data_IF_384755744488
#
_entry.id   IF_384755744488
#
_cell.length_a   1.000
_cell.length_b   1.000
_cell.length_c   1.000
_cell.angle_alpha   90.00
_cell.angle_beta   90.00
_cell.angle_gamma   90.00
#
_symmetry.space_group_name_H-M   'P 1'
#
loop_
_entity.id
_entity.type
_entity.pdbx_description
1 polymer ?
#
# COMPACT_ATOMS: atom_id res chain seq x y z
N UNK A 1 -0.55 -2.54 -9.15
CA UNK A 1 -1.12 -1.51 -8.10
C UNK A 1 -0.90 -2.22 -7.31
N UNK A 2 0.03 -1.97 -5.90
CA UNK A 2 0.42 -2.11 -4.95
C UNK A 2 -0.80 -1.72 -4.06
N UNK A 3 -1.72 -2.45 -3.53
CA UNK A 3 -2.96 -2.28 -2.78
C UNK A 3 -2.80 -2.13 -1.92
N UNK A 4 -2.01 -2.95 -1.03
CA UNK A 4 -2.09 -2.98 0.64
C UNK A 4 -0.72 -3.70 0.83
N UNK A 5 0.02 -3.71 2.28
CA UNK A 5 1.19 -4.31 2.46
C UNK A 5 1.03 -4.36 4.12
N UNK A 6 1.57 -5.46 4.98
CA UNK A 6 1.74 -5.50 6.17
C UNK A 6 2.57 -4.77 6.51
N UNK A 7 2.52 -4.26 7.43
CA UNK A 7 3.58 -3.13 8.29
C UNK A 7 4.63 -4.03 8.87
N UNK A 8 5.93 -4.28 8.83
CA UNK A 8 7.02 -4.68 9.91
C UNK A 8 7.75 -4.07 10.86
N UNK A 9 8.27 -2.67 9.89
CA UNK A 9 8.93 -1.92 10.46
C UNK A 9 8.39 -0.77 10.46
N UNK A 10 9.28 0.09 11.46
CA UNK A 10 8.72 1.50 11.36
C UNK A 10 7.75 2.08 11.39
N UNK A 11 6.31 1.69 12.34
CA UNK A 11 5.65 1.70 12.88
C UNK A 11 4.89 3.26 13.32
N UNK A 12 5.55 3.57 13.62
CA UNK A 12 6.09 4.91 14.53
C UNK A 12 5.71 6.03 13.59
N UNK A 13 7.18 5.26 12.29
CA UNK A 13 6.94 6.57 11.58
C UNK A 13 6.18 6.86 10.71
N UNK A 14 5.02 5.67 10.29
CA UNK A 14 3.87 5.36 9.45
C UNK A 14 2.90 6.31 10.15
N UNK A 15 2.47 5.93 11.37
CA UNK A 15 1.79 6.10 11.99
C UNK A 15 1.72 7.91 12.11
N UNK A 16 2.80 8.79 11.89
CA UNK A 16 3.30 9.68 12.14
C UNK A 16 2.94 10.85 10.55
N UNK A 17 3.22 10.25 10.09
CA UNK A 17 2.99 10.10 8.47
C UNK A 17 1.46 10.49 7.91
N UNK A 18 0.90 9.30 8.73
CA UNK A 18 -0.79 9.08 8.70
C UNK A 18 -1.35 10.47 9.74
N UNK A 19 -0.80 11.06 10.59
CA UNK A 19 -1.54 11.62 11.61
C UNK A 19 -1.18 13.03 10.51
N UNK A 20 -0.09 13.46 9.90
CA UNK A 20 0.45 14.62 9.48
C UNK A 20 -0.49 14.98 8.05
N UNK A 21 -0.61 13.95 7.22
CA UNK A 21 -1.50 14.02 5.66
C UNK A 21 -2.95 13.90 6.16
N UNK A 22 -3.67 14.17 7.59
CA UNK A 22 -5.33 13.79 8.16
C UNK A 22 -4.83 14.99 8.50
N UNK A 23 -3.70 15.94 9.45
CA UNK A 23 -4.11 17.17 10.07
C UNK A 23 -4.48 18.18 8.93
N UNK A 24 -4.35 17.81 7.52
CA UNK A 24 -4.62 18.69 6.45
C UNK A 24 -6.28 18.85 6.03
N UNK A 25 -6.46 18.24 6.96
CA UNK A 25 -8.90 18.05 6.93
C UNK A 25 -8.87 18.21 8.10
N UNK A 26 -9.62 19.74 8.45
CA UNK A 26 -9.84 20.40 9.21
C UNK A 26 -11.31 19.16 9.86
N UNK A 27 -10.97 18.71 11.31
CA UNK A 27 -11.83 18.27 12.10
C UNK A 27 -11.26 18.04 13.28
N UNK A 28 -11.64 18.81 14.26
CA UNK A 28 -11.30 18.68 15.23
C UNK A 28 -12.20 17.27 16.20
N UNK A 29 -12.43 16.33 15.91
CA UNK A 29 -12.40 15.31 16.34
C UNK A 29 -11.53 14.40 16.99
N UNK A 30 -11.91 13.65 18.88
CA UNK A 30 -10.52 13.01 19.24
C UNK A 30 -9.85 11.54 18.50
N UNK A 31 -9.09 11.55 17.69
CA UNK A 31 -8.67 10.82 15.90
C UNK A 31 -8.41 8.97 17.31
N UNK A 32 -9.39 8.68 16.83
CA UNK A 32 -8.85 6.89 17.74
C UNK A 32 -7.66 6.84 16.96
N UNK A 33 -6.29 6.47 17.54
CA UNK A 33 -5.43 6.02 17.07
C UNK A 33 -5.36 5.07 16.30
N UNK A 34 -4.19 5.06 15.16
CA UNK A 34 -4.37 4.07 13.70
C UNK A 34 -3.91 2.61 14.65
N UNK A 35 -4.82 2.07 14.66
CA UNK A 35 -3.78 0.58 14.22
C UNK A 35 -3.14 -0.28 13.37
N UNK A 36 -2.12 -1.29 13.44
CA UNK A 36 -0.79 -1.51 12.26
C UNK A 36 -1.74 -1.47 11.35
N UNK A 37 -3.16 -2.64 11.14
CA UNK A 37 -3.60 -2.92 9.69
C UNK A 37 -4.41 -1.52 9.08
N UNK A 38 -4.73 -0.26 10.08
CA UNK A 38 -4.94 0.98 9.43
C UNK A 38 -4.18 1.44 8.54
N UNK A 39 -2.69 1.15 8.70
CA UNK A 39 -1.82 1.65 8.18
C UNK A 39 -1.66 1.50 6.57
N UNK A 40 -1.51 0.80 6.48
CA UNK A 40 -1.29 -0.08 4.95
C UNK A 40 -2.61 -1.08 4.22
N UNK A 41 -3.41 -0.91 4.30
CA UNK A 41 -4.60 -1.77 3.88
C UNK A 41 -6.01 -0.72 2.81
N UNK A 42 -4.51 0.23 2.18
CA UNK A 42 -5.37 0.62 1.14
C UNK A 42 -4.25 1.42 0.24
N UNK A 43 -4.53 1.85 -1.21
CA UNK A 43 -3.30 2.06 -2.34
C UNK A 43 -2.70 3.99 -0.95
N UNK A 44 -3.83 4.57 -1.15
CA UNK A 44 -3.89 5.89 -0.67
C UNK A 44 -3.15 5.99 1.26
N UNK A 45 -3.39 4.63 1.32
CA UNK A 45 -2.87 4.80 2.81
C UNK A 45 -0.98 4.43 2.81
N UNK A 46 -0.82 3.22 2.17
CA UNK A 46 0.19 2.73 2.17
C UNK A 46 1.22 3.70 1.55
N UNK A 47 0.99 4.79 0.44
CA UNK A 47 1.62 5.54 -0.05
C UNK A 47 1.60 7.32 1.22
N UNK A 48 0.93 7.53 1.84
CA UNK A 48 0.94 8.47 3.16
C UNK A 48 1.87 7.88 4.02
N UNK A 49 1.67 6.01 4.34
CA UNK A 49 1.90 5.69 5.27
C UNK A 49 3.87 5.66 5.06
N UNK A 50 4.07 5.37 3.62
CA UNK A 50 5.68 5.21 3.63
C UNK A 50 5.97 6.73 2.87
N UNK A 51 5.37 7.53 2.94
CA UNK A 51 5.71 9.14 2.14
C UNK A 51 6.09 9.16 1.31
N UNK A 52 5.13 8.16 0.60
CA UNK A 52 5.35 8.13 -1.15
C UNK A 52 4.54 9.55 -1.68
N UNK A 53 5.11 9.84 -2.71
CA UNK A 53 4.69 11.47 -3.11
C UNK A 53 4.79 11.34 -4.16
N UNK A 54 4.32 12.75 -5.26
CA UNK A 54 4.85 12.46 -7.01
C UNK A 54 5.99 13.23 -7.39
N UNK A 55 7.11 13.34 -6.65
CA UNK A 55 8.25 13.19 -6.33
C UNK A 55 8.85 11.92 -6.55
N UNK A 56 8.25 10.72 -6.19
CA UNK A 56 9.23 9.71 -6.68
C UNK A 56 7.97 8.54 -8.17
N UNK A 57 7.41 9.78 -8.95
CA UNK A 57 7.18 9.38 -10.09
C UNK A 57 8.16 8.98 -10.91
N UNK A 58 8.57 7.78 -11.58
CA UNK A 58 9.29 7.68 -12.70
C UNK A 58 10.49 7.60 -11.87
N UNK A 59 10.77 6.92 -10.91
CA UNK A 59 11.37 6.42 -10.16
C UNK A 59 12.14 5.14 -10.28
N UNK A 60 13.72 5.13 -10.90
CA UNK A 60 13.99 3.39 -11.23
C UNK A 60 14.25 2.89 -9.70
N UNK A 61 13.69 2.01 -9.24
CA UNK A 61 13.57 1.18 -8.13
C UNK A 61 14.70 -0.10 -8.07
N UNK A 62 15.13 -0.16 -9.67
CA UNK A 62 16.62 -1.09 -9.62
C UNK A 62 17.54 -0.42 -8.77
N UNK A 63 17.80 1.32 -9.13
CA UNK A 63 18.96 1.69 -8.81
C UNK A 63 18.95 2.87 -7.85
N UNK A 64 17.48 3.04 -7.31
CA UNK A 64 17.25 4.09 -6.52
C UNK A 64 17.38 3.73 -4.75
N UNK A 65 18.07 4.61 -4.07
CA UNK A 65 18.22 4.84 -2.58
C UNK A 65 16.99 5.32 -1.57
N UNK A 66 16.28 5.29 -2.66
CA UNK A 66 14.89 5.88 -1.84
C UNK A 66 13.45 5.16 -1.51
N UNK A 67 13.36 4.36 -2.63
CA UNK A 67 12.61 3.33 -2.81
C UNK A 67 13.14 1.69 -3.61
N UNK A 68 12.87 0.56 -3.10
CA UNK A 68 13.48 -0.57 -3.56
C UNK A 68 12.09 -1.80 -3.00
N UNK A 69 12.60 -2.84 -3.53
CA UNK A 69 11.78 -3.96 -3.15
C UNK A 69 13.07 -4.86 -2.71
N UNK A 70 12.99 -5.57 -1.42
CA UNK A 70 13.84 -6.39 -1.21
C UNK A 70 13.17 -8.19 -1.56
N UNK A 71 14.47 -8.82 -1.35
CA UNK A 71 14.06 -10.45 -1.66
C UNK A 71 13.86 -10.82 0.33
N UNK A 72 12.68 -11.63 0.16
CA UNK A 72 12.70 -12.40 1.34
C UNK A 72 13.94 -12.92 1.90
N UNK A 73 14.44 -12.68 3.35
CA UNK A 73 15.19 -13.56 3.95
C UNK A 73 15.53 -14.89 4.09
N UNK A 74 16.33 -16.15 4.16
CA UNK A 74 15.78 -17.65 3.50
C UNK A 74 14.50 -18.11 4.75
N UNK A 75 14.47 -17.50 6.33
CA UNK A 75 13.59 -17.93 7.40
C UNK A 75 12.37 -17.45 6.78
N UNK A 76 12.31 -16.41 6.21
CA UNK A 76 10.68 -15.88 5.57
C UNK A 76 10.52 -16.26 4.31
N UNK A 77 11.25 -16.98 3.39
CA UNK A 77 10.81 -17.73 2.19
C UNK A 77 10.16 -18.57 2.02
N UNK A 78 10.16 -19.56 3.36
CA UNK A 78 8.92 -20.70 3.50
C UNK A 78 7.52 -20.22 3.95
N UNK A 79 7.57 -19.25 4.68
CA UNK A 79 6.53 -18.21 5.39
C UNK A 79 4.98 -18.16 4.04
N UNK A 80 6.22 -17.04 3.28
CA UNK A 80 5.29 -16.80 2.16
C UNK A 80 5.21 -17.76 0.92
N UNK A 81 5.75 -19.06 1.10
CA UNK A 81 5.76 -20.05 -0.08
C UNK A 81 4.41 -20.98 0.03
N UNK A 82 4.01 -21.21 0.79
CA UNK A 82 2.53 -21.66 1.24
C UNK A 82 1.67 -20.77 1.49
N UNK A 83 1.74 -19.30 1.39
CA UNK A 83 0.03 -19.09 1.50
C UNK A 83 -0.83 -18.93 0.31
N UNK A 84 -2.29 -19.09 0.40
CA UNK A 84 -2.96 -18.87 -1.10
C UNK A 84 -2.90 -17.85 -1.55
N UNK A 85 -3.08 -17.95 -3.29
CA UNK A 85 -3.13 -16.45 -3.99
C UNK A 85 -4.33 -16.66 -4.35
N UNK A 86 -4.97 -15.92 -4.16
CA UNK A 86 -6.54 -15.75 -4.15
C UNK A 86 -6.87 -14.34 -5.32
N UNK A 87 -7.18 -15.19 -6.64
CA UNK A 87 -7.93 -14.36 -7.53
C UNK A 87 -9.15 -13.86 -7.46
N UNK A 88 -9.64 -12.01 -7.48
CA UNK A 88 -10.56 -11.49 -7.71
C UNK A 88 -11.21 -10.49 -8.57
N UNK A 89 -12.27 -10.13 -8.58
CA UNK A 89 -12.52 -8.75 -9.32
C UNK A 89 -11.02 -7.53 -8.98
N UNK A 90 -11.11 -6.72 -9.95
CA UNK A 90 -10.19 -5.38 -9.57
C UNK A 90 -11.18 -4.25 -8.62
N UNK A 91 -10.79 -3.60 -7.62
CA UNK A 91 -11.55 -2.87 -6.69
C UNK A 91 -11.60 -1.91 -7.53
N UNK A 92 -12.69 -0.69 -7.99
CA UNK A 92 -12.67 0.62 -8.58
C UNK A 92 -12.90 0.59 -9.72
N UNK A 93 -13.21 -0.83 -10.37
CA UNK A 93 -13.15 -0.30 -11.99
C UNK A 93 -14.48 -0.72 -12.64
N UNK A 94 -15.67 -0.56 -11.51
CA UNK A 94 -17.02 -1.62 -12.07
C UNK A 94 -17.63 -0.39 -13.22
N UNK A 95 -16.84 0.86 -13.40
CA UNK A 95 -17.56 1.69 -14.41
C UNK A 95 -16.59 1.52 -15.57
N UNK A 96 -15.80 0.60 -16.03
CA UNK A 96 -15.07 0.15 -17.38
C UNK A 96 -15.87 -1.38 -17.59
N UNK A 97 -17.09 -1.36 -18.37
CA UNK A 97 -17.70 -1.96 -18.87
C UNK A 97 -17.18 -3.17 -19.31
N UNK A 98 -17.79 -4.41 -19.21
CA UNK A 98 -17.56 -5.84 -19.79
C UNK A 98 -17.48 -5.75 -21.25
N UNK A 99 -16.64 -5.26 -22.56
CA UNK A 99 -16.73 -5.12 -23.25
C UNK A 99 -14.93 -6.50 -23.91
N UNK A 100 -15.60 -7.67 -23.64
CA UNK A 100 -14.00 -8.28 -24.94
C UNK A 100 -14.75 -9.57 -25.11
N UNK A 101 -15.89 -10.12 -24.94
CA UNK A 101 -15.94 -11.50 -25.51
C UNK A 101 -17.20 -11.14 -26.95
N UNK A 102 -17.06 -10.68 -27.84
CA UNK A 102 -17.90 -10.84 -29.21
C UNK A 102 -17.07 -12.14 -29.82
N UNK A 103 -17.81 -13.13 -30.06
CA UNK A 103 -17.39 -13.86 -30.62
C UNK A 103 -17.47 -13.52 -32.20
N UNK A 104 -16.40 -13.85 -32.75
CA UNK A 104 -16.79 -14.12 -34.26
C UNK A 104 -16.20 -15.30 -34.65
#
# INVERSE_FOLDING_TARGET
LLRALEPSFGLEAMKKNRERNHRAKNVAQKKKPFTEFDLCSGPAKLCMSFAIDKSLNKEDMVNSTKLWVERPTVNSSSEYKNQPIVACARIGIDSVGKNGLRNH
#
